data_IF_568001091073
#
_entry.id   IF_568001091073
#
_cell.length_a   1.000
_cell.length_b   1.000
_cell.length_c   1.000
_cell.angle_alpha   90.00
_cell.angle_beta   90.00
_cell.angle_gamma   90.00
#
_symmetry.space_group_name_H-M   'P 1'
#
loop_
_entity.id
_entity.type
_entity.pdbx_description
1 polymer ?
#
# COMPACT_ATOMS: atom_id res chain seq x y z
N UNK A 1 -44.78 -60.18 17.31
CA UNK A 1 -45.26 -61.74 17.85
C UNK A 1 -45.04 -60.85 19.01
N UNK A 2 -46.51 -61.26 19.90
CA UNK A 2 -46.69 -60.91 21.21
C UNK A 2 -46.00 -61.48 22.07
N UNK A 3 -45.36 -60.65 23.19
CA UNK A 3 -45.22 -61.49 24.75
C UNK A 3 -45.26 -60.29 25.57
N UNK A 4 -46.46 -59.84 25.86
CA UNK A 4 -47.85 -60.52 27.54
C UNK A 4 -47.24 -59.64 28.79
N UNK A 5 -47.69 -59.14 29.00
CA UNK A 5 -47.76 -58.59 30.33
C UNK A 5 -47.75 -59.71 31.48
N UNK A 6 -47.16 -59.71 32.75
CA UNK A 6 -47.61 -60.10 34.33
C UNK A 6 -46.64 -59.57 35.06
N UNK A 7 -47.07 -58.53 35.75
CA UNK A 7 -46.55 -57.72 37.08
C UNK A 7 -47.24 -58.29 38.20
N UNK A 8 -46.23 -59.09 39.01
CA UNK A 8 -46.76 -59.46 39.95
C UNK A 8 -46.84 -58.70 41.15
N UNK A 9 -47.56 -58.11 42.00
CA UNK A 9 -47.68 -57.99 43.30
C UNK A 9 -47.02 -57.95 43.98
N UNK A 10 -45.87 -57.57 44.55
CA UNK A 10 -45.51 -57.74 45.98
C UNK A 10 -45.01 -56.32 46.49
N UNK A 11 -45.99 -56.41 47.86
CA UNK A 11 -45.48 -55.41 49.09
C UNK A 11 -44.37 -54.98 49.65
N UNK A 12 -44.79 -53.12 49.41
CA UNK A 12 -44.02 -52.78 50.51
C UNK A 12 -42.22 -52.88 49.78
N UNK A 13 -41.78 -51.67 49.88
CA UNK A 13 -40.93 -50.49 50.20
C UNK A 13 -41.44 -49.59 49.46
N UNK A 14 -41.91 -48.44 50.04
CA UNK A 14 -41.88 -46.78 49.66
C UNK A 14 -41.17 -46.47 50.17
N UNK A 15 -39.70 -46.80 49.51
CA UNK A 15 -39.10 -45.79 49.87
C UNK A 15 -38.62 -44.58 49.51
N UNK A 16 -39.43 -43.34 49.93
CA UNK A 16 -40.19 -42.17 49.55
C UNK A 16 -38.69 -41.47 49.59
N UNK A 17 -38.27 -41.54 48.24
CA UNK A 17 -36.62 -40.41 48.54
C UNK A 17 -37.50 -38.96 48.58
N UNK A 18 -37.94 -38.33 49.59
CA UNK A 18 -37.92 -37.45 49.94
C UNK A 18 -37.70 -36.22 49.36
N UNK A 19 -37.54 -36.36 47.87
CA UNK A 19 -37.46 -34.70 47.66
C UNK A 19 -38.29 -33.61 48.10
N UNK A 20 -36.79 -33.11 49.21
CA UNK A 20 -38.42 -32.24 50.10
C UNK A 20 -37.97 -30.68 48.75
N UNK A 21 -39.59 -31.02 48.74
CA UNK A 21 -39.79 -29.77 47.51
C UNK A 21 -39.79 -28.40 48.34
N UNK A 22 -38.45 -27.92 48.21
CA UNK A 22 -38.59 -26.24 49.28
C UNK A 22 -39.54 -25.71 48.86
N UNK A 23 -40.12 -25.38 50.03
CA UNK A 23 -41.51 -24.05 49.91
C UNK A 23 -41.28 -22.82 49.68
N UNK A 24 -40.02 -22.43 48.98
CA UNK A 24 -39.85 -20.84 47.96
C UNK A 24 -39.38 -21.70 46.70
N UNK A 25 -40.13 -21.23 45.91
CA UNK A 25 -39.65 -21.95 44.48
C UNK A 25 -39.66 -20.49 43.81
N UNK A 26 -38.70 -21.12 42.90
CA UNK A 26 -38.05 -20.05 41.70
C UNK A 26 -38.48 -20.83 40.24
N UNK A 27 -38.67 -20.05 39.21
CA UNK A 27 -38.96 -20.40 38.25
C UNK A 27 -38.00 -21.10 37.30
N UNK A 28 -36.66 -20.89 38.14
CA UNK A 28 -35.61 -20.98 36.94
C UNK A 28 -34.42 -21.60 37.76
N UNK A 29 -33.49 -22.61 37.27
CA UNK A 29 -32.47 -23.15 38.23
C UNK A 29 -31.20 -22.62 37.72
N UNK A 30 -31.48 -21.99 36.67
CA UNK A 30 -29.93 -21.64 35.46
C UNK A 30 -30.14 -20.65 35.05
N UNK A 31 -29.44 -19.58 34.48
CA UNK A 31 -29.92 -18.66 32.97
C UNK A 31 -27.94 -18.64 32.40
N UNK A 32 -28.61 -17.80 31.28
CA UNK A 32 -27.71 -17.69 30.29
C UNK A 32 -27.78 -16.35 29.84
N UNK A 33 -26.84 -15.49 30.20
CA UNK A 33 -27.29 -13.69 29.68
C UNK A 33 -25.57 -13.16 29.21
N UNK A 34 -25.94 -12.46 28.39
CA UNK A 34 -25.08 -12.10 27.48
C UNK A 34 -24.76 -10.59 28.62
N UNK A 35 -23.40 -10.15 28.23
CA UNK A 35 -23.21 -8.44 29.48
C UNK A 35 -24.13 -7.23 28.25
N UNK A 36 -24.27 -6.52 29.18
CA UNK A 36 -25.34 -5.66 28.98
C UNK A 36 -27.02 -6.17 29.13
N UNK A 37 -27.19 -7.49 28.76
CA UNK A 37 -28.43 -7.97 29.27
C UNK A 37 -29.08 -8.31 30.53
N UNK A 38 -30.37 -8.74 30.40
CA UNK A 38 -31.20 -8.94 31.27
C UNK A 38 -32.17 -10.51 31.51
N UNK A 39 -31.80 -10.86 32.70
CA UNK A 39 -33.24 -12.17 32.60
C UNK A 39 -34.04 -11.85 33.81
N UNK A 40 -35.39 -12.32 33.37
CA UNK A 40 -36.25 -12.21 34.61
C UNK A 40 -36.51 -13.53 34.71
N UNK A 41 -36.80 -13.78 36.06
CA UNK A 41 -37.46 -14.96 37.25
C UNK A 41 -38.56 -14.43 38.29
N UNK A 42 -39.82 -15.46 38.25
CA UNK A 42 -40.25 -15.53 39.35
C UNK A 42 -40.20 -16.15 40.64
N UNK A 43 -40.38 -15.63 41.86
CA UNK A 43 -40.31 -16.30 43.13
C UNK A 43 -41.57 -16.10 43.76
N UNK A 44 -42.42 -17.44 44.15
CA UNK A 44 -43.58 -17.44 44.94
C UNK A 44 -43.21 -18.86 46.20
N UNK A 45 -44.18 -18.75 47.08
CA UNK A 45 -44.08 -19.74 47.82
C UNK A 45 -45.11 -20.84 47.54
N UNK A 46 -44.91 -22.35 47.63
CA UNK A 46 -46.09 -23.13 47.36
C UNK A 46 -46.85 -23.41 48.28
N UNK A 47 -47.10 -23.20 49.77
CA UNK A 47 -48.14 -23.10 50.72
C UNK A 47 -48.07 -21.88 51.60
N UNK A 48 -49.37 -21.76 52.29
CA UNK A 48 -49.84 -20.73 53.22
C UNK A 48 -48.97 -20.25 54.34
N UNK A 49 -48.61 -18.78 54.55
CA UNK A 49 -47.43 -18.57 55.56
C UNK A 49 -47.91 -18.35 56.48
N UNK A 50 -48.70 -19.78 57.65
CA UNK A 50 -49.52 -19.61 58.50
C UNK A 50 -49.53 -18.81 59.60
N UNK A 51 -47.90 -18.51 60.24
CA UNK A 51 -47.28 -18.23 61.20
C UNK A 51 -46.83 -16.82 61.41
N UNK A 52 -47.06 -16.44 60.25
CA UNK A 52 -46.88 -14.63 59.47
C UNK A 52 -46.08 -14.81 58.41
N UNK A 53 -45.22 -13.11 57.64
CA UNK A 53 -44.90 -12.50 55.89
C UNK A 53 -43.26 -13.71 56.19
N UNK A 54 -43.70 -14.24 55.24
CA UNK A 54 -42.11 -14.73 54.57
C UNK A 54 -41.21 -13.73 53.89
N UNK A 55 -40.07 -13.51 54.64
CA UNK A 55 -38.85 -12.11 53.69
C UNK A 55 -38.24 -13.34 53.01
N UNK A 56 -37.88 -13.02 51.75
CA UNK A 56 -36.93 -13.61 50.82
C UNK A 56 -35.78 -13.01 50.50
N UNK A 57 -34.65 -12.68 50.92
CA UNK A 57 -33.38 -12.08 50.82
C UNK A 57 -32.71 -12.29 49.79
N UNK A 58 -32.10 -11.75 48.52
CA UNK A 58 -31.52 -11.81 47.38
C UNK A 58 -30.21 -11.30 47.26
N UNK A 59 -29.13 -11.87 46.82
CA UNK A 59 -28.02 -11.38 46.46
C UNK A 59 -27.24 -12.18 45.43
N UNK A 60 -26.41 -11.35 44.89
CA UNK A 60 -25.19 -11.73 44.29
C UNK A 60 -24.08 -12.58 44.28
N UNK A 61 -23.49 -13.26 44.09
CA UNK A 61 -21.91 -13.66 44.36
C UNK A 61 -21.02 -12.56 43.41
N UNK A 62 -21.30 -11.82 41.92
CA UNK A 62 -20.79 -11.16 41.75
C UNK A 62 -21.05 -9.92 41.75
N UNK A 63 -19.97 -9.00 40.96
CA UNK A 63 -20.64 -7.49 41.38
C UNK A 63 -21.02 -6.97 39.79
N UNK A 64 -20.36 -7.75 39.01
CA UNK A 64 -20.96 -8.17 37.25
C UNK A 64 -22.57 -8.17 37.57
N UNK A 65 -23.32 -8.67 38.48
CA UNK A 65 -24.76 -8.54 38.51
C UNK A 65 -25.49 -7.96 39.46
N UNK A 66 -26.35 -7.56 38.65
CA UNK A 66 -27.43 -6.33 39.80
C UNK A 66 -29.03 -6.89 40.11
N UNK A 67 -29.12 -7.06 40.89
CA UNK A 67 -30.78 -7.32 40.92
C UNK A 67 -31.97 -6.13 41.11
N UNK A 68 -32.74 -6.26 40.40
CA UNK A 68 -34.20 -5.14 40.28
C UNK A 68 -34.49 -5.19 41.63
N UNK A 69 -34.14 -6.23 42.86
CA UNK A 69 -35.15 -5.80 44.18
C UNK A 69 -33.63 -7.11 44.99
N UNK A 70 -33.68 -6.57 46.18
CA UNK A 70 -32.67 -7.21 47.00
C UNK A 70 -33.93 -7.90 48.00
N UNK A 71 -35.21 -7.95 48.47
CA UNK A 71 -36.11 -8.45 49.21
C UNK A 71 -37.39 -9.01 48.44
N UNK A 72 -38.59 -9.74 48.69
CA UNK A 72 -39.37 -10.28 48.83
C UNK A 72 -39.95 -10.28 49.70
N UNK A 73 -41.53 -9.62 49.86
CA UNK A 73 -42.57 -10.24 51.30
C UNK A 73 -43.47 -10.71 50.45
N UNK A 74 -44.05 -12.01 51.22
CA UNK A 74 -44.33 -13.10 51.08
C UNK A 74 -45.63 -13.11 52.21
N UNK A 75 -46.84 -13.05 52.05
CA UNK A 75 -48.19 -13.07 53.24
C UNK A 75 -49.04 -13.97 53.00
N UNK A 76 -50.56 -14.43 53.10
CA UNK A 76 -51.19 -15.28 53.05
C UNK A 76 -51.98 -14.89 52.04
N UNK A 77 -52.30 -13.69 51.87
CA UNK A 77 -52.69 -12.80 50.75
C UNK A 77 -52.06 -12.87 49.48
N UNK A 78 -50.49 -12.85 49.35
CA UNK A 78 -50.05 -12.82 48.00
C UNK A 78 -48.94 -14.23 47.65
N UNK A 79 -48.77 -15.34 48.45
CA UNK A 79 -48.18 -16.42 48.30
C UNK A 79 -48.03 -17.23 47.33
N UNK A 80 -49.16 -17.23 46.85
CA UNK A 80 -48.88 -17.67 45.40
C UNK A 80 -49.20 -16.83 44.29
N UNK A 81 -48.94 -15.56 44.16
CA UNK A 81 -48.81 -14.66 43.30
C UNK A 81 -47.21 -14.29 42.97
N UNK A 82 -46.79 -14.95 41.51
CA UNK A 82 -45.32 -14.48 41.30
C UNK A 82 -44.94 -13.24 41.70
N UNK A 83 -44.04 -13.00 42.27
CA UNK A 83 -43.05 -11.91 42.41
C UNK A 83 -41.60 -11.64 41.52
N UNK A 84 -41.60 -10.69 40.62
CA UNK A 84 -40.72 -11.31 39.65
C UNK A 84 -39.28 -10.46 39.89
N UNK A 85 -37.92 -11.01 39.92
CA UNK A 85 -36.53 -10.42 40.06
C UNK A 85 -35.92 -10.00 38.54
N UNK A 86 -35.76 -9.12 37.90
CA UNK A 86 -34.90 -8.94 36.91
C UNK A 86 -33.17 -9.11 37.51
N UNK A 87 -32.63 -9.82 36.75
CA UNK A 87 -31.20 -9.68 36.84
C UNK A 87 -30.52 -8.98 35.82
N UNK A 88 -29.89 -7.89 35.67
CA UNK A 88 -28.47 -7.60 34.55
C UNK A 88 -27.39 -7.78 34.96
N UNK A 89 -26.82 -8.33 33.68
CA UNK A 89 -25.57 -8.45 33.39
C UNK A 89 -24.62 -6.79 33.37
N UNK A 90 -23.58 -6.51 34.10
CA UNK A 90 -22.71 -5.36 33.19
C UNK A 90 -22.49 -5.65 31.98
N UNK A 91 -22.43 -4.23 31.53
CA UNK A 91 -21.67 -4.24 30.19
C UNK A 91 -20.14 -3.75 30.56
N UNK A 92 -19.23 -3.93 30.25
CA UNK A 92 -18.09 -3.56 29.88
C UNK A 92 -17.51 -3.89 28.41
N UNK A 93 -16.21 -3.36 27.76
CA UNK A 93 -15.80 -3.18 26.66
C UNK A 93 -14.37 -3.97 26.02
N UNK A 94 -14.06 -4.90 27.55
CA UNK A 94 -13.16 -5.83 27.62
C UNK A 94 -13.45 -7.43 26.90
N UNK A 95 -12.54 -7.98 26.26
CA UNK A 95 -13.00 -9.09 25.81
C UNK A 95 -12.77 -10.14 26.94
N UNK A 96 -13.17 -10.73 27.73
CA UNK A 96 -12.82 -11.76 28.47
C UNK A 96 -13.64 -12.73 28.69
N UNK A 97 -13.33 -14.22 28.82
CA UNK A 97 -14.08 -15.30 29.34
C UNK A 97 -14.97 -15.07 29.96
N UNK A 98 -16.25 -16.02 29.46
CA UNK A 98 -17.33 -16.05 30.32
C UNK A 98 -17.19 -16.57 31.91
N UNK A 99 -18.08 -16.10 32.44
CA UNK A 99 -18.32 -15.92 33.82
C UNK A 99 -18.99 -16.64 34.27
N UNK A 100 -19.31 -17.53 35.61
CA UNK A 100 -20.63 -18.07 36.35
C UNK A 100 -20.42 -17.58 37.49
N UNK A 101 -21.88 -16.69 37.65
CA UNK A 101 -21.96 -16.47 38.86
C UNK A 101 -23.39 -16.78 39.51
N UNK A 102 -24.13 -16.34 40.58
CA UNK A 102 -25.03 -17.14 40.88
C UNK A 102 -25.83 -15.90 42.09
N UNK A 103 -27.33 -16.25 41.49
CA UNK A 103 -27.97 -15.17 42.50
C UNK A 103 -28.52 -16.22 43.58
N UNK A 104 -28.19 -15.65 44.98
CA UNK A 104 -28.42 -16.64 46.59
C UNK A 104 -29.67 -16.09 46.68
N UNK A 105 -29.92 -17.26 47.75
CA UNK A 105 -31.78 -16.70 48.94
C UNK A 105 -31.22 -16.59 49.88
N UNK A 106 -31.65 -16.10 50.88
CA UNK A 106 -31.99 -16.10 52.01
C UNK A 106 -33.53 -16.15 52.63
N UNK A 107 -33.91 -16.52 53.65
CA UNK A 107 -35.24 -16.66 53.99
C UNK A 107 -35.22 -16.69 55.94
N UNK A 108 -35.95 -15.63 55.72
CA UNK A 108 -36.30 -15.14 57.39
C UNK A 108 -37.84 -15.23 57.38
N UNK A 109 -38.80 -16.04 58.54
CA UNK A 109 -40.15 -15.60 58.57
C UNK A 109 -40.06 -16.19 60.28
N UNK A 110 -41.26 -15.75 61.09
CA UNK A 110 -41.83 -16.36 61.91
C UNK A 110 -42.13 -17.71 62.03
N UNK A 111 -42.80 -18.37 60.31
CA UNK A 111 -43.34 -19.36 60.43
C UNK A 111 -42.25 -20.48 59.95
N UNK A 112 -42.12 -21.63 60.85
CA UNK A 112 -40.92 -22.55 61.53
C UNK A 112 -40.68 -23.11 60.48
N UNK A 113 -41.67 -23.32 59.31
CA UNK A 113 -41.73 -24.17 57.97
C UNK A 113 -40.74 -23.21 57.01
N UNK A 114 -41.18 -21.95 56.85
CA UNK A 114 -40.11 -21.49 55.80
C UNK A 114 -38.87 -20.54 56.62
N UNK A 115 -38.63 -20.32 57.92
CA UNK A 115 -37.61 -19.70 58.54
C UNK A 115 -36.01 -20.79 58.63
N UNK A 116 -35.20 -19.79 57.79
CA UNK A 116 -33.75 -20.46 57.36
C UNK A 116 -34.12 -21.65 56.28
N UNK A 117 -35.42 -21.89 55.49
CA UNK A 117 -35.40 -22.46 54.25
C UNK A 117 -34.50 -22.37 53.63
N UNK A 118 -33.42 -23.59 53.15
CA UNK A 118 -31.97 -23.42 52.06
C UNK A 118 -32.88 -23.54 51.09
N UNK A 119 -32.63 -22.16 49.85
CA UNK A 119 -32.99 -22.29 48.39
C UNK A 119 -31.96 -22.69 47.62
N UNK A 120 -32.14 -23.38 46.20
CA UNK A 120 -30.84 -23.39 45.59
C UNK A 120 -30.25 -22.48 45.05
N UNK A 121 -29.51 -21.66 44.45
CA UNK A 121 -28.97 -20.71 44.08
C UNK A 121 -29.13 -20.86 42.53
N UNK A 122 -29.43 -19.93 41.93
CA UNK A 122 -29.95 -19.81 40.39
C UNK A 122 -28.35 -19.71 40.02
N UNK A 123 -27.77 -20.29 39.18
CA UNK A 123 -26.51 -20.22 38.25
C UNK A 123 -26.73 -19.21 36.85
N UNK A 124 -26.17 -18.57 37.04
CA UNK A 124 -25.31 -17.73 36.00
C UNK A 124 -24.55 -17.87 34.97
N UNK A 125 -24.44 -18.25 34.04
CA UNK A 125 -23.51 -18.03 32.83
C UNK A 125 -23.45 -16.48 32.44
N UNK A 126 -22.46 -15.48 32.44
CA UNK A 126 -22.58 -14.26 31.82
C UNK A 126 -21.32 -14.63 30.52
N UNK A 127 -22.22 -14.19 29.48
CA UNK A 127 -21.02 -14.71 28.27
C UNK A 127 -20.75 -13.01 27.59
N UNK A 128 -19.23 -12.97 27.18
CA UNK A 128 -18.73 -12.05 26.62
C UNK A 128 -19.42 -11.90 25.28
N UNK A 129 -19.26 -10.21 24.54
CA UNK A 129 -19.58 -9.84 23.66
C UNK A 129 -19.06 -9.04 22.98
N UNK A 130 -17.63 -9.16 23.60
CA UNK A 130 -16.75 -8.32 23.29
C UNK A 130 -16.09 -8.84 22.15
N UNK A 131 -15.08 -8.23 21.55
CA UNK A 131 -14.13 -9.16 20.77
C UNK A 131 -12.85 -8.27 20.33
N UNK A 132 -11.46 -9.19 21.18
CA UNK A 132 -10.38 -8.17 20.41
C UNK A 132 -9.52 -8.60 19.08
N UNK A 133 -9.30 -7.28 19.06
CA UNK A 133 -8.70 -7.09 17.40
C UNK A 133 -7.87 -6.06 17.16
N UNK A 134 -7.45 -5.61 16.36
CA UNK A 134 -6.80 -4.91 15.79
C UNK A 134 -6.91 -4.47 14.22
N UNK A 135 -7.56 -3.89 14.14
CA UNK A 135 -8.36 -3.10 13.06
C UNK A 135 -7.88 -1.90 12.22
N UNK A 136 -7.05 -2.31 10.79
CA UNK A 136 -6.18 -1.40 9.76
C UNK A 136 -7.27 -1.31 8.67
N UNK A 137 -7.52 0.16 8.16
CA UNK A 137 -8.50 0.76 7.22
C UNK A 137 -7.51 1.57 6.46
N UNK A 138 -8.07 1.74 5.44
CA UNK A 138 -7.29 2.30 4.03
C UNK A 138 -7.75 2.12 2.93
N UNK A 139 -6.97 3.19 1.72
CA UNK A 139 -7.21 2.38 0.25
C UNK A 139 -6.17 1.03 0.35
N UNK A 140 -6.50 0.29 -0.11
CA UNK A 140 -6.37 -1.64 -0.73
C UNK A 140 -5.96 -1.75 -1.45
N UNK A 141 -5.18 -1.90 -2.27
CA UNK A 141 -3.55 -1.58 -2.75
C UNK A 141 -3.83 -0.13 -2.23
N UNK A 142 -3.26 0.97 -1.20
CA UNK A 142 -2.64 2.05 -1.00
C UNK A 142 -1.86 2.29 -2.42
N UNK A 143 -1.75 3.75 -2.80
CA UNK A 143 -1.04 4.45 -3.73
C UNK A 143 -0.13 5.14 -3.49
N UNK A 144 1.22 5.24 -3.34
CA UNK A 144 2.00 6.50 -3.46
C UNK A 144 2.95 6.93 -4.27
N UNK A 145 3.30 7.78 -4.58
CA UNK A 145 4.68 7.96 -5.95
C UNK A 145 5.84 8.61 -4.89
N UNK A 146 6.81 7.87 -5.75
CA UNK A 146 8.37 8.49 -5.56
C UNK A 146 8.52 10.09 -5.18
N UNK A 147 8.28 10.92 -6.39
CA UNK A 147 8.11 12.27 -6.29
C UNK A 147 7.30 13.04 -5.39
N UNK A 148 6.43 11.96 -4.26
CA UNK A 148 5.97 12.79 -3.08
C UNK A 148 4.68 13.32 -2.97
N UNK A 149 4.20 13.24 -4.80
CA UNK A 149 3.07 13.78 -4.92
C UNK A 149 1.93 13.00 -4.54
N UNK A 150 2.01 12.13 -3.95
CA UNK A 150 0.89 11.31 -3.84
C UNK A 150 1.47 10.63 -2.22
N UNK A 151 1.03 10.94 -1.47
CA UNK A 151 0.75 10.11 -0.42
C UNK A 151 -0.54 9.73 0.03
N UNK A 152 -0.52 8.64 1.13
CA UNK A 152 -1.64 7.90 1.65
C UNK A 152 -1.49 7.66 3.06
N UNK A 153 -2.43 7.29 3.88
CA UNK A 153 -3.01 7.58 5.29
C UNK A 153 -3.95 6.13 4.90
N UNK A 154 -3.02 5.27 6.45
CA UNK A 154 -3.87 4.28 7.15
C UNK A 154 -4.82 4.45 8.29
N UNK A 155 -4.99 3.94 9.12
CA UNK A 155 -5.86 4.01 10.28
C UNK A 155 -6.16 3.01 11.21
N UNK A 156 -5.42 2.79 12.22
CA UNK A 156 -5.22 1.71 13.28
C UNK A 156 -6.21 2.24 14.55
N UNK A 157 -7.28 1.08 14.80
CA UNK A 157 -7.74 1.21 15.95
C UNK A 157 -8.02 -0.24 16.64
N UNK A 158 -8.16 -0.48 17.85
CA UNK A 158 -8.34 -1.55 18.98
C UNK A 158 -9.88 -1.69 18.79
N UNK A 159 -10.76 -3.31 18.75
CA UNK A 159 -12.26 -3.23 18.39
C UNK A 159 -12.49 -3.48 19.85
N UNK A 160 -11.88 -3.75 20.83
CA UNK A 160 -12.00 -3.98 22.56
C UNK A 160 -11.13 -3.24 23.41
N UNK A 161 -11.62 -2.99 24.30
CA UNK A 161 -10.77 -2.39 25.95
C UNK A 161 -9.68 -3.39 25.86
N UNK A 162 -8.48 -2.90 25.71
CA UNK A 162 -7.35 -4.30 26.70
C UNK A 162 -7.25 -3.82 27.53
N UNK A 163 -6.92 -4.75 28.71
CA UNK A 163 -6.65 -4.99 30.25
C UNK A 163 -5.02 -3.86 30.69
N UNK A 164 -4.12 -4.07 29.63
CA UNK A 164 -3.17 -3.87 29.60
C UNK A 164 -2.62 -2.85 28.36
N UNK A 165 -1.54 -1.46 28.75
CA UNK A 165 -1.18 -0.73 27.33
C UNK A 165 -0.92 -2.18 26.33
N UNK A 166 -1.01 -2.33 25.00
CA UNK A 166 -1.18 -2.80 23.73
C UNK A 166 -0.52 -1.34 22.70
N UNK A 167 1.22 -2.34 22.06
CA UNK A 167 1.81 -1.52 21.34
C UNK A 167 1.84 -2.06 19.85
N UNK A 168 1.60 -1.65 18.74
CA UNK A 168 1.29 -1.95 17.65
C UNK A 168 2.69 -1.29 16.63
N UNK A 169 3.56 -2.47 16.31
CA UNK A 169 4.92 -1.57 15.95
C UNK A 169 4.53 -2.26 14.13
N UNK A 170 5.23 -1.07 13.24
CA UNK A 170 4.76 -1.26 11.83
C UNK A 170 6.04 -1.64 11.62
N UNK A 171 6.68 -2.25 10.08
CA UNK A 171 7.47 -2.60 9.62
C UNK A 171 7.22 -2.61 7.76
N UNK A 172 8.47 -2.61 7.31
CA UNK A 172 8.33 -2.31 5.84
C UNK A 172 9.58 -2.46 4.95
N UNK A 173 9.49 -2.85 3.85
CA UNK A 173 10.74 -2.23 3.06
C UNK A 173 10.51 -1.19 2.79
N UNK A 174 12.03 -0.33 3.39
CA UNK A 174 12.27 1.23 3.31
C UNK A 174 13.50 1.78 1.66
N UNK A 175 13.32 0.39 1.03
CA UNK A 175 13.43 1.12 -0.58
C UNK A 175 12.40 1.45 -1.11
N UNK A 176 11.38 1.48 -0.88
CA UNK A 176 10.20 1.87 -1.47
C UNK A 176 9.04 2.93 -0.78
N UNK A 177 8.92 2.37 0.62
CA UNK A 177 7.72 3.30 1.08
C UNK A 177 8.40 3.61 3.08
N UNK A 178 8.24 4.67 3.21
CA UNK A 178 8.17 4.90 4.66
C UNK A 178 6.54 4.83 5.47
N UNK A 179 6.92 4.48 6.66
CA UNK A 179 5.33 4.65 7.54
C UNK A 179 5.85 5.69 8.70
N UNK A 180 5.20 6.65 9.10
CA UNK A 180 5.08 7.66 10.16
C UNK A 180 3.88 7.61 11.10
N UNK A 181 3.49 7.57 12.53
CA UNK A 181 4.78 6.90 13.28
C UNK A 181 5.40 4.74 12.84
N UNK A 182 6.09 4.48 13.22
CA UNK A 182 6.16 3.67 13.23
C UNK A 182 5.62 2.64 13.98
N UNK A 183 5.11 3.24 15.39
CA UNK A 183 4.49 2.55 16.44
C UNK A 183 3.93 3.05 16.95
N UNK A 184 2.71 2.52 17.25
CA UNK A 184 1.63 2.98 17.87
C UNK A 184 0.94 2.32 19.43
N UNK A 185 0.32 3.16 20.70
CA UNK A 185 0.10 2.42 21.84
C UNK A 185 -1.15 2.94 22.14
N UNK A 186 -1.87 1.70 22.72
CA UNK A 186 -3.29 1.66 22.47
C UNK A 186 -3.24 1.58 24.19
N UNK A 187 -3.90 2.46 25.15
CA UNK A 187 -4.01 2.27 26.79
C UNK A 187 -5.33 1.80 26.84
N UNK A 188 -5.98 1.67 27.90
CA UNK A 188 -7.27 1.18 28.47
C UNK A 188 -8.28 2.42 28.63
N UNK A 189 -7.36 3.57 28.56
CA UNK A 189 -8.55 5.13 28.12
C UNK A 189 -8.50 5.58 26.76
N UNK A 190 -7.22 5.11 25.79
CA UNK A 190 -7.51 5.66 24.45
C UNK A 190 -7.54 4.12 23.25
N UNK A 191 -7.89 3.01 23.69
CA UNK A 191 -7.60 2.31 22.71
C UNK A 191 -9.13 2.73 21.78
N UNK A 192 -10.40 2.76 21.66
CA UNK A 192 -10.86 3.26 20.28
C UNK A 192 -10.69 4.64 19.83
N UNK A 193 -9.39 5.20 20.44
CA UNK A 193 -9.10 6.42 19.14
C UNK A 193 -7.93 6.23 18.31
N UNK A 194 -8.98 6.29 16.81
CA UNK A 194 -8.38 6.02 15.80
C UNK A 194 -6.83 6.86 15.66
N UNK A 195 -5.75 6.25 15.50
CA UNK A 195 -4.39 6.64 15.38
C UNK A 195 -3.99 6.58 13.46
N UNK A 196 -3.63 7.40 13.33
CA UNK A 196 -3.20 7.52 12.13
C UNK A 196 -2.10 7.42 11.61
N UNK A 197 -1.37 6.27 10.52
CA UNK A 197 0.13 6.70 9.91
C UNK A 197 -0.27 7.09 8.84
N UNK A 198 0.94 7.35 8.27
CA UNK A 198 1.58 8.42 6.99
C UNK A 198 2.07 7.32 6.51
N UNK A 199 1.69 7.10 4.92
CA UNK A 199 2.59 6.33 3.88
C UNK A 199 3.28 7.15 3.02
N UNK A 200 4.41 7.17 2.85
CA UNK A 200 4.65 7.91 2.01
C UNK A 200 5.96 7.17 1.15
N UNK A 201 5.94 7.13 -0.24
CA UNK A 201 7.53 6.61 -1.13
C UNK A 201 8.20 6.82 -1.08
N UNK A 202 9.41 6.35 -1.47
CA UNK A 202 10.82 6.39 -1.29
C UNK A 202 11.21 6.43 -2.50
N UNK A 203 11.93 8.20 -3.20
CA UNK A 203 12.41 8.62 -4.07
C UNK A 203 13.84 7.85 -4.86
N UNK A 204 13.45 7.12 -5.86
CA UNK A 204 14.97 7.18 -6.16
C UNK A 204 14.52 7.81 -7.84
N UNK A 205 16.00 7.17 -8.90
CA UNK A 205 16.65 7.84 -9.72
C UNK A 205 16.63 6.96 -11.11
N UNK A 206 15.67 5.60 -10.24
CA UNK A 206 15.79 4.37 -11.17
C UNK A 206 14.30 3.88 -11.74
N UNK A 207 14.32 4.20 -13.47
CA UNK A 207 13.28 3.63 -13.90
C UNK A 207 13.21 1.99 -13.75
N UNK A 208 12.47 1.86 -12.48
CA UNK A 208 12.21 0.08 -12.22
C UNK A 208 10.45 -0.28 -12.66
N UNK A 209 10.17 0.60 -12.73
CA UNK A 209 8.70 0.62 -12.91
C UNK A 209 8.03 0.54 -11.53
N UNK A 210 6.71 0.55 -11.47
CA UNK A 210 6.15 0.32 -9.84
C UNK A 210 6.28 -0.92 -8.96
N UNK A 211 6.54 -0.51 -7.91
CA UNK A 211 6.89 -1.72 -6.97
C UNK A 211 5.99 -1.24 -6.06
N UNK A 212 5.53 -2.95 -5.49
CA UNK A 212 4.56 -3.96 -4.47
C UNK A 212 5.21 -4.10 -3.23
N UNK A 213 4.92 -3.18 -1.85
CA UNK A 213 5.25 -2.99 -0.53
C UNK A 213 4.33 -3.73 0.28
N UNK A 214 4.44 -4.64 1.06
CA UNK A 214 3.74 -4.83 1.95
C UNK A 214 4.16 -3.83 3.93
N UNK A 215 3.17 -3.31 4.37
CA UNK A 215 3.89 -2.60 5.75
C UNK A 215 2.81 -4.49 6.78
N UNK A 216 3.58 -4.61 7.66
CA UNK A 216 3.47 -5.73 8.07
C UNK A 216 3.54 -4.95 9.83
N UNK A 217 2.67 -5.98 10.95
CA UNK A 217 2.51 -5.37 12.00
C UNK A 217 2.50 -6.56 13.13
N UNK A 218 3.37 -5.80 14.10
CA UNK A 218 3.46 -6.79 15.18
C UNK A 218 2.75 -6.26 16.80
N UNK A 219 2.00 -7.04 17.30
CA UNK A 219 1.46 -6.90 17.88
C UNK A 219 1.74 -6.74 19.69
N UNK A 220 2.00 -6.10 20.33
CA UNK A 220 2.70 -6.33 21.60
C UNK A 220 2.09 -5.95 22.83
N UNK A 221 1.40 -7.29 23.99
CA UNK A 221 1.16 -6.42 25.35
C UNK A 221 1.74 -7.74 26.47
N UNK A 222 1.70 -6.79 27.86
CA UNK A 222 2.84 -7.37 28.27
C UNK A 222 1.60 -8.02 29.66
N UNK A 223 0.39 -7.44 29.48
CA UNK A 223 -0.67 -7.48 30.39
C UNK A 223 -1.76 -8.19 29.94
N UNK A 224 -1.95 -8.56 28.91
CA UNK A 224 -3.41 -8.39 27.73
C UNK A 224 -2.42 -9.55 26.95
N UNK A 225 -3.17 -10.93 27.74
CA UNK A 225 -2.47 -12.20 26.52
C UNK A 225 -3.64 -12.51 25.61
N UNK A 226 -4.63 -11.47 24.98
CA UNK A 226 -5.41 -11.81 24.06
C UNK A 226 -4.99 -11.16 22.65
N UNK A 227 -4.13 -9.61 23.26
CA UNK A 227 -3.73 -8.99 22.41
C UNK A 227 -2.23 -9.17 22.08
N UNK A 228 -1.57 -9.93 23.03
CA UNK A 228 0.05 -10.15 22.76
C UNK A 228 0.16 -10.97 21.43
N UNK A 229 1.11 -11.12 20.74
CA UNK A 229 1.19 -11.42 19.38
C UNK A 229 0.02 -11.54 18.52
N UNK A 230 -1.14 -11.15 18.50
CA UNK A 230 -2.17 -11.13 17.63
C UNK A 230 -2.03 -10.70 16.34
N UNK A 231 -2.37 -11.78 15.57
CA UNK A 231 -1.42 -11.23 14.14
C UNK A 231 -2.70 -10.39 13.62
N UNK A 232 -2.37 -9.98 12.57
CA UNK A 232 -2.89 -8.55 11.90
C UNK A 232 -2.24 -8.82 10.26
N UNK A 233 -3.26 -9.15 8.91
CA UNK A 233 -3.10 -9.49 8.45
C UNK A 233 -1.85 -8.09 7.76
N UNK A 234 -1.00 -8.44 6.47
CA UNK A 234 0.07 -7.23 6.02
C UNK A 234 -0.65 -6.49 5.23
N UNK A 235 -0.64 -5.22 4.99
CA UNK A 235 -1.30 -3.68 4.01
C UNK A 235 -0.45 -3.80 2.86
N UNK A 236 -1.05 -4.22 2.06
CA UNK A 236 -0.49 -4.16 0.53
C UNK A 236 -0.45 -2.24 0.12
N UNK A 237 0.79 -1.99 -0.42
CA UNK A 237 1.17 -0.47 -0.81
C UNK A 237 2.05 -0.71 -2.16
N UNK A 238 1.53 0.29 -3.08
CA UNK A 238 2.40 -0.02 -4.45
C UNK A 238 2.86 1.21 -4.57
N UNK A 239 3.66 2.00 -4.85
CA UNK A 239 4.79 2.85 -5.11
C UNK A 239 4.80 3.26 -6.33
N UNK A 240 4.39 4.30 -6.90
CA UNK A 240 4.56 4.55 -8.44
C UNK A 240 5.98 5.27 -8.75
N UNK A 241 6.27 4.55 -9.45
CA UNK A 241 7.57 4.97 -10.67
C UNK A 241 7.26 6.17 -11.25
N UNK A 242 7.96 7.54 -11.48
CA UNK A 242 8.29 8.18 -12.31
C UNK A 242 9.33 8.85 -12.88
N UNK A 243 10.13 7.66 -12.79
CA UNK A 243 11.34 8.03 -13.79
C UNK A 243 11.38 7.36 -15.25
N UNK A 244 11.83 7.73 -16.31
CA UNK A 244 11.70 7.21 -17.38
C UNK A 244 12.91 6.88 -18.29
N UNK A 245 13.69 5.91 -18.46
CA UNK A 245 14.68 5.22 -19.16
C UNK A 245 14.63 6.21 -20.47
N UNK A 246 15.89 6.89 -21.05
CA UNK A 246 16.16 7.60 -21.88
C UNK A 246 17.39 8.24 -22.03
N UNK A 247 17.97 8.35 -23.22
CA UNK A 247 18.94 9.33 -23.70
C UNK A 247 19.20 10.68 -24.17
N UNK A 248 18.91 11.92 -23.61
CA UNK A 248 18.88 12.73 -24.16
C UNK A 248 20.36 13.48 -24.86
N UNK A 249 19.86 13.81 -25.94
CA UNK A 249 21.12 14.73 -26.90
C UNK A 249 20.80 16.23 -27.17
N UNK A 250 21.68 16.98 -26.74
CA UNK A 250 21.26 18.43 -26.87
C UNK A 250 22.30 19.07 -27.96
N UNK A 251 21.97 19.86 -28.80
CA UNK A 251 22.93 20.30 -29.82
C UNK A 251 22.24 21.64 -30.28
N UNK A 252 22.32 22.61 -29.06
CA UNK A 252 21.47 24.52 -29.37
C UNK A 252 21.26 25.10 -30.83
N UNK A 253 23.12 25.04 -30.84
CA UNK A 253 23.53 26.38 -31.53
C UNK A 253 23.30 25.38 -33.39
N UNK A 254 22.95 24.31 -33.07
CA UNK A 254 23.28 23.28 -34.24
C UNK A 254 25.01 23.32 -34.32
N UNK A 255 25.19 22.18 -35.28
CA UNK A 255 26.60 21.77 -35.61
C UNK A 255 27.10 22.21 -36.82
N UNK A 256 27.76 23.62 -36.42
CA UNK A 256 28.26 24.54 -37.87
C UNK A 256 29.41 24.51 -37.79
N UNK A 257 30.45 23.70 -38.76
CA UNK A 257 31.88 23.73 -38.41
C UNK A 257 32.60 24.49 -39.54
N UNK A 258 33.70 24.62 -39.51
CA UNK A 258 34.66 25.50 -41.12
C UNK A 258 36.33 24.70 -40.53
N UNK A 259 36.43 23.94 -41.97
CA UNK A 259 37.58 23.44 -41.99
C UNK A 259 38.73 24.68 -41.58
N UNK A 260 39.98 24.35 -40.81
CA UNK A 260 41.01 24.58 -40.28
C UNK A 260 40.18 26.15 -39.27
N UNK A 261 39.24 25.76 -38.97
CA UNK A 261 38.10 26.72 -38.37
C UNK A 261 37.59 26.43 -37.11
N UNK A 262 36.64 27.10 -36.45
CA UNK A 262 35.93 26.89 -35.39
C UNK A 262 34.94 25.75 -35.21
N UNK A 263 35.10 24.84 -34.26
CA UNK A 263 34.10 23.89 -33.60
C UNK A 263 33.14 24.03 -33.23
N UNK A 264 32.46 23.10 -33.07
CA UNK A 264 31.29 22.83 -32.44
C UNK A 264 31.06 21.79 -31.16
N UNK A 265 30.05 21.76 -30.51
CA UNK A 265 29.49 20.82 -29.32
C UNK A 265 28.46 20.55 -29.03
N UNK A 266 28.08 19.50 -28.66
CA UNK A 266 26.82 19.02 -28.58
C UNK A 266 26.83 17.72 -27.25
N UNK A 267 26.13 17.80 -26.37
CA UNK A 267 26.23 17.08 -25.06
C UNK A 267 25.26 15.99 -25.16
N UNK A 268 25.71 15.16 -24.61
CA UNK A 268 24.54 13.65 -23.87
C UNK A 268 24.82 13.68 -22.82
N UNK A 269 23.41 12.80 -22.14
CA UNK A 269 23.09 12.86 -20.84
C UNK A 269 21.95 11.58 -20.68
N UNK A 270 21.81 11.19 -19.66
CA UNK A 270 20.56 9.82 -19.18
C UNK A 270 20.28 10.54 -18.76
N UNK A 271 18.40 9.91 -18.85
CA UNK A 271 17.39 10.40 -18.11
C UNK A 271 16.69 9.77 -16.91
N UNK A 272 17.41 8.75 -16.66
CA UNK A 272 17.34 8.18 -15.26
C UNK A 272 18.71 7.20 -15.20
N UNK A 273 18.84 6.58 -13.21
CA UNK A 273 20.01 6.13 -13.06
C UNK A 273 19.88 5.20 -14.01
N UNK A 274 20.76 4.33 -14.49
CA UNK A 274 21.26 2.95 -14.96
C UNK A 274 21.78 2.14 -14.00
N UNK A 275 21.26 0.85 -14.03
CA UNK A 275 21.60 -0.41 -12.89
C UNK A 275 23.05 -1.22 -13.58
N UNK A 276 23.63 -0.49 -14.63
CA UNK A 276 24.69 -0.60 -15.14
C UNK A 276 25.27 0.19 -16.10
N UNK A 277 26.66 -0.15 -16.16
CA UNK A 277 27.37 1.31 -17.18
C UNK A 277 26.99 1.06 -18.59
N UNK A 278 26.82 2.41 -18.45
CA UNK A 278 26.10 2.73 -19.95
C UNK A 278 27.03 3.25 -21.29
N UNK A 279 27.17 2.60 -22.07
CA UNK A 279 28.46 2.99 -23.35
C UNK A 279 27.88 3.70 -24.36
N UNK A 280 27.98 4.87 -24.69
CA UNK A 280 27.67 5.56 -25.92
C UNK A 280 28.42 5.55 -26.61
N UNK A 281 27.91 5.22 -27.92
CA UNK A 281 29.15 4.69 -29.48
C UNK A 281 28.95 6.16 -30.33
N UNK A 282 29.28 7.09 -30.55
CA UNK A 282 29.24 8.51 -31.75
C UNK A 282 29.99 8.00 -32.94
N UNK A 283 29.20 8.17 -34.01
CA UNK A 283 29.97 7.32 -35.55
C UNK A 283 29.39 8.27 -36.28
N UNK A 284 30.55 9.00 -37.36
CA UNK A 284 30.06 9.94 -38.16
C UNK A 284 30.22 9.38 -39.45
N UNK A 285 29.20 9.84 -40.38
CA UNK A 285 28.69 9.17 -41.87
C UNK A 285 29.43 9.42 -42.46
N UNK A 286 29.80 10.52 -43.15
CA UNK A 286 30.39 11.08 -44.75
C UNK A 286 31.98 11.71 -44.67
N UNK A 287 32.51 12.07 -43.04
CA UNK A 287 34.02 11.83 -43.05
C UNK A 287 34.62 13.62 -42.80
N UNK A 288 33.26 14.51 -43.21
CA UNK A 288 33.65 15.43 -43.42
C UNK A 288 33.93 16.78 -42.02
N UNK A 289 33.52 15.38 -41.18
CA UNK A 289 33.70 16.06 -39.44
C UNK A 289 34.21 14.54 -38.57
N UNK A 290 34.47 15.12 -37.95
CA UNK A 290 34.94 14.03 -36.50
C UNK A 290 34.43 14.90 -34.95
N UNK A 291 34.71 13.80 -34.14
CA UNK A 291 33.89 13.81 -32.95
C UNK A 291 34.73 13.68 -31.92
N UNK A 292 35.37 14.42 -30.77
CA UNK A 292 36.03 14.23 -29.79
C UNK A 292 35.06 13.73 -28.33
N UNK A 293 34.89 13.30 -27.09
CA UNK A 293 35.62 11.99 -27.29
C UNK A 293 34.05 11.49 -28.37
N UNK A 294 34.47 9.87 -29.48
CA UNK A 294 33.94 9.72 -29.96
C UNK A 294 32.97 8.48 -29.39
N UNK A 295 33.47 8.22 -27.49
CA UNK A 295 32.60 7.52 -26.86
C UNK A 295 32.25 8.02 -25.29
N UNK A 296 30.95 7.65 -24.72
CA UNK A 296 30.64 8.01 -23.54
C UNK A 296 30.14 7.17 -22.79
N UNK A 297 30.65 7.45 -21.46
CA UNK A 297 30.62 6.16 -20.40
C UNK A 297 29.85 6.72 -19.37
N UNK A 298 28.55 6.06 -18.77
CA UNK A 298 27.76 6.82 -17.87
C UNK A 298 27.51 5.28 -16.49
N UNK A 299 27.39 5.80 -15.46
CA UNK A 299 27.44 5.13 -14.08
C UNK A 299 26.66 5.14 -13.22
N UNK A 300 26.29 4.91 -12.57
CA UNK A 300 25.14 5.21 -11.37
C UNK A 300 25.67 6.44 -10.84
N UNK A 301 27.13 7.02 -11.02
CA UNK A 301 27.81 8.03 -10.11
C UNK A 301 27.19 9.30 -10.95
N UNK A 302 27.42 9.11 -12.36
CA UNK A 302 27.10 10.45 -13.33
C UNK A 302 26.13 10.51 -14.54
N UNK A 303 25.35 9.37 -14.20
CA UNK A 303 24.22 9.56 -15.40
C UNK A 303 23.52 10.55 -15.76
N UNK A 304 23.43 11.52 -14.86
CA UNK A 304 22.26 12.99 -14.41
C UNK A 304 23.38 13.84 -15.05
N UNK A 305 25.19 13.71 -15.33
CA UNK A 305 26.06 14.69 -15.66
C UNK A 305 26.25 14.56 -17.20
N UNK A 306 25.76 15.78 -17.51
CA UNK A 306 25.99 16.04 -18.86
C UNK A 306 27.31 15.88 -19.53
N UNK A 307 27.71 14.77 -20.69
CA UNK A 307 28.85 14.76 -21.27
C UNK A 307 29.01 16.04 -22.48
N UNK A 308 30.29 16.51 -22.74
CA UNK A 308 30.48 17.24 -24.00
C UNK A 308 31.14 16.37 -24.82
N UNK A 309 30.60 16.58 -25.93
CA UNK A 309 31.53 16.09 -27.20
C UNK A 309 31.79 16.87 -28.40
N UNK A 310 33.07 17.75 -29.07
CA UNK A 310 33.76 18.05 -29.57
C UNK A 310 33.48 18.01 -30.95
N UNK A 311 32.73 18.46 -32.23
CA UNK A 311 32.80 18.42 -33.19
C UNK A 311 33.63 19.23 -34.30
N UNK A 312 34.45 18.62 -34.86
CA UNK A 312 36.04 19.61 -35.72
C UNK A 312 35.25 19.25 -37.34
N UNK A 313 35.43 20.21 -38.15
CA UNK A 313 35.70 20.22 -39.49
C UNK A 313 37.03 18.90 -39.83
N UNK A 314 37.08 18.33 -41.39
CA UNK A 314 38.15 17.90 -41.39
C UNK A 314 38.71 18.49 -42.56
N UNK A 315 40.05 19.16 -41.90
CA UNK A 315 40.93 20.12 -43.15
C UNK A 315 41.27 19.55 -43.99
N UNK A 316 41.48 19.91 -45.27
CA UNK A 316 41.63 19.29 -46.21
C UNK A 316 42.39 20.23 -47.37
N UNK A 317 42.56 20.10 -48.61
CA UNK A 317 42.83 20.62 -49.81
C UNK A 317 42.01 21.12 -50.82
N UNK A 318 40.92 20.18 -51.19
CA UNK A 318 40.29 19.86 -52.48
C UNK A 318 39.17 20.83 -52.14
N UNK A 319 39.25 21.22 -53.13
CA UNK A 319 37.23 22.75 -53.30
C UNK A 319 36.65 22.15 -54.24
N UNK A 320 35.71 21.20 -52.85
CA UNK A 320 34.10 20.58 -53.10
C UNK A 320 32.86 21.39 -52.61
N UNK A 321 33.09 22.47 -51.42
CA UNK A 321 32.10 23.36 -51.09
C UNK A 321 31.35 22.69 -49.59
N UNK A 322 30.36 23.53 -49.33
CA UNK A 322 29.85 22.71 -47.82
C UNK A 322 29.40 21.73 -47.90
N UNK A 323 29.79 20.57 -46.87
CA UNK A 323 29.75 19.42 -46.82
C UNK A 323 28.16 19.29 -45.61
N UNK A 324 27.23 17.91 -45.89
CA UNK A 324 26.97 17.89 -45.01
C UNK A 324 26.82 16.48 -44.63
N UNK A 325 27.11 16.62 -43.14
CA UNK A 325 27.24 14.84 -42.72
C UNK A 325 26.47 14.86 -41.27
N UNK A 326 26.01 13.22 -41.08
CA UNK A 326 25.09 12.96 -39.64
C UNK A 326 26.08 12.13 -39.00
N UNK A 327 26.02 12.53 -37.71
CA UNK A 327 26.43 11.71 -36.73
C UNK A 327 25.22 10.97 -35.89
N UNK A 328 25.48 9.64 -36.11
CA UNK A 328 24.90 8.57 -35.03
C UNK A 328 25.20 8.13 -33.90
N UNK A 329 24.53 7.87 -33.25
CA UNK A 329 24.28 7.13 -31.18
C UNK A 329 24.42 5.89 -31.23
N UNK A 330 25.05 4.68 -31.24
CA UNK A 330 25.02 3.49 -30.38
C UNK A 330 24.66 3.46 -29.31
N UNK A 331 24.04 2.42 -28.56
CA UNK A 331 23.76 2.47 -27.06
C UNK A 331 24.28 1.12 -26.94
N UNK A 332 25.13 0.62 -25.88
CA UNK A 332 25.30 -0.61 -25.40
C UNK A 332 25.05 -0.47 -23.89
N UNK A 333 24.57 -1.93 -23.04
CA UNK A 333 24.75 -1.49 -21.73
C UNK A 333 24.25 -3.09 -21.40
N UNK A 334 24.68 -3.66 -20.22
CA UNK A 334 24.24 -4.99 -19.33
C UNK A 334 22.90 -4.73 -18.72
N UNK A 335 22.37 -3.34 -19.03
CA UNK A 335 20.71 -2.84 -18.31
C UNK A 335 19.96 -3.46 -19.23
N UNK A 336 19.11 -3.94 -19.29
CA UNK A 336 18.33 -4.29 -19.84
C UNK A 336 17.78 -2.96 -20.91
N UNK A 337 17.54 -2.19 -20.08
CA UNK A 337 16.19 -1.12 -20.15
C UNK A 337 17.27 -0.01 -21.32
N UNK A 338 18.13 0.42 -20.99
CA UNK A 338 19.40 1.35 -21.61
C UNK A 338 19.62 0.27 -23.54
N UNK A 339 19.65 -0.98 -22.71
CA UNK A 339 20.64 -1.69 -23.78
C UNK A 339 19.97 -1.35 -25.79
N UNK A 340 20.70 -1.19 -26.28
CA UNK A 340 20.09 -1.12 -27.70
C UNK A 340 19.17 0.57 -27.88
N UNK A 341 19.01 1.40 -27.03
CA UNK A 341 18.22 2.71 -27.21
C UNK A 341 18.75 3.31 -28.07
N UNK A 342 20.14 3.03 -28.66
CA UNK A 342 20.86 4.30 -29.56
C UNK A 342 19.80 4.12 -31.33
N UNK A 343 18.81 3.28 -31.60
CA UNK A 343 17.94 3.52 -32.46
C UNK A 343 16.95 4.32 -31.94
N UNK A 344 16.56 4.86 -30.92
CA UNK A 344 15.24 5.78 -30.84
C UNK A 344 16.07 7.31 -30.68
N UNK A 345 17.41 7.59 -30.17
CA UNK A 345 18.51 8.98 -31.05
C UNK A 345 17.85 9.22 -32.40
N UNK A 346 17.31 10.41 -32.52
CA UNK A 346 17.88 11.15 -33.48
C UNK A 346 19.31 11.40 -33.97
N UNK A 347 19.79 11.64 -35.27
CA UNK A 347 21.19 11.57 -35.53
C UNK A 347 21.28 13.32 -36.14
N UNK A 348 22.88 13.74 -35.55
CA UNK A 348 22.60 15.05 -35.71
C UNK A 348 23.07 15.49 -37.09
N UNK A 349 22.33 16.99 -37.45
CA UNK A 349 22.88 16.53 -38.94
C UNK A 349 24.49 18.04 -38.50
N UNK A 350 25.43 17.84 -39.28
CA UNK A 350 26.57 18.83 -39.22
C UNK A 350 26.70 19.12 -40.20
N UNK A 351 26.99 20.55 -40.85
CA UNK A 351 27.37 21.70 -41.61
C UNK A 351 29.10 21.77 -41.63
N UNK A 352 29.51 20.75 -42.71
CA UNK A 352 31.11 21.15 -42.57
C UNK A 352 31.80 22.86 -43.99
N UNK A 353 31.75 23.62 -43.59
CA UNK A 353 32.66 24.77 -44.79
C UNK A 353 33.92 24.51 -45.03
N UNK A 354 33.45 24.64 -46.56
CA UNK A 354 34.96 24.50 -47.48
C UNK A 354 35.79 26.18 -46.86
N UNK A 355 37.03 25.82 -46.65
CA UNK A 355 37.72 26.62 -46.67
C UNK A 355 38.52 27.35 -47.73
N UNK A 356 38.76 26.45 -48.54
CA UNK A 356 39.90 26.25 -50.12
C UNK A 356 38.76 27.45 -50.64
N UNK A 357 39.96 27.86 -51.80
CA UNK A 357 39.98 28.65 -52.62
C UNK A 357 40.04 27.89 -54.20
N UNK A 358 39.37 27.90 -54.94
CA UNK A 358 39.82 27.70 -56.95
C UNK A 358 41.18 28.72 -56.76
N UNK A 359 41.84 27.75 -57.50
CA UNK A 359 43.58 28.83 -57.65
C UNK A 359 42.86 29.60 -58.56
N UNK A 360 43.42 30.94 -58.38
CA UNK A 360 42.81 32.04 -59.48
C UNK A 360 43.65 32.12 -59.92
N UNK A 361 44.70 31.41 -60.89
CA UNK A 361 45.95 31.41 -61.33
C UNK A 361 46.03 30.42 -62.60
N UNK A 362 45.45 30.62 -63.32
CA UNK A 362 46.06 29.80 -64.51
C UNK A 362 47.26 29.87 -65.15
N UNK A 363 48.21 29.03 -64.90
CA UNK A 363 49.38 28.74 -64.92
C UNK A 363 49.56 29.32 -67.25
N UNK A 364 50.05 30.26 -67.52
CA UNK A 364 49.65 30.67 -68.75
C UNK A 364 49.91 30.09 -69.91
N UNK A 365 48.95 29.14 -70.40
CA UNK A 365 49.01 28.66 -71.42
C UNK A 365 50.19 28.85 -72.90
N UNK A 366 51.06 28.19 -72.75
CA UNK A 366 51.36 28.62 -74.25
C UNK A 366 50.94 27.83 -75.07
N UNK A 367 49.51 28.14 -75.89
CA UNK A 367 49.20 27.78 -76.87
C UNK A 367 47.36 27.22 -76.65
N UNK A 368 46.93 27.56 -76.75
CA UNK A 368 45.40 27.80 -77.60
C UNK A 368 44.96 26.42 -76.90
N UNK A 369 44.49 26.33 -75.75
CA UNK A 369 42.41 26.21 -75.45
C UNK A 369 41.81 26.88 -74.33
N UNK A 370 40.61 27.29 -74.46
CA UNK A 370 40.23 28.26 -73.45
C UNK A 370 39.47 26.64 -72.36
N UNK A 371 39.68 27.10 -71.04
CA UNK A 371 39.74 25.96 -69.97
C UNK A 371 37.65 26.33 -69.95
N UNK A 372 37.02 25.32 -69.80
CA UNK A 372 35.39 25.47 -69.51
C UNK A 372 34.97 26.57 -68.38
N UNK A 373 34.14 27.46 -68.46
CA UNK A 373 33.78 28.47 -67.82
C UNK A 373 32.67 27.50 -66.53
N UNK A 374 33.56 27.76 -65.16
CA UNK A 374 32.61 27.62 -64.30
C UNK A 374 31.10 27.98 -64.08
N UNK A 375 30.08 27.43 -64.03
CA UNK A 375 28.66 27.79 -63.69
C UNK A 375 28.63 27.42 -62.20
N UNK A 376 28.79 27.77 -61.52
CA UNK A 376 28.62 27.34 -59.97
C UNK A 376 26.68 27.45 -59.94
N UNK A 377 26.39 26.39 -59.52
CA UNK A 377 24.60 26.11 -59.57
C UNK A 377 24.99 26.00 -57.98
N UNK A 378 24.19 27.09 -57.43
CA UNK A 378 23.83 27.20 -55.61
C UNK A 378 22.36 26.38 -55.77
N UNK A 379 22.65 25.46 -54.84
CA UNK A 379 21.07 24.97 -54.53
C UNK A 379 20.89 25.43 -53.33
N UNK A 380 19.74 25.62 -53.08
CA UNK A 380 19.26 26.10 -51.24
C UNK A 380 18.16 25.20 -50.92
N UNK A 381 18.87 24.35 -50.57
CA UNK A 381 18.21 23.25 -49.62
C UNK A 381 17.33 23.97 -47.80
N UNK A 382 16.15 23.74 -48.26
CA UNK A 382 15.31 24.65 -46.60
C UNK A 382 14.91 23.56 -46.61
N UNK A 383 15.37 22.61 -45.33
CA UNK A 383 14.39 21.57 -44.73
C UNK A 383 13.54 21.70 -43.26
N UNK A 384 12.62 21.56 -43.76
CA UNK A 384 11.65 22.00 -42.53
C UNK A 384 11.28 20.44 -41.93
N UNK A 385 11.65 20.13 -41.00
CA UNK A 385 11.01 18.60 -39.85
C UNK A 385 9.95 19.06 -39.72
N UNK A 386 9.01 17.93 -40.30
CA UNK A 386 8.03 17.35 -39.99
C UNK A 386 7.46 16.15 -39.74
N UNK A 387 7.32 15.58 -38.60
CA UNK A 387 6.64 14.47 -37.95
C UNK A 387 6.11 13.61 -39.19
N UNK A 388 6.96 12.85 -40.11
CA UNK A 388 6.52 11.80 -40.94
C UNK A 388 7.01 11.03 -42.47
N UNK A 389 7.62 9.98 -42.08
CA UNK A 389 8.49 9.34 -43.73
C UNK A 389 7.73 9.79 -44.80
N UNK A 390 8.74 10.46 -45.93
CA UNK A 390 8.30 10.41 -47.40
C UNK A 390 9.18 10.31 -47.82
N UNK A 391 9.34 9.60 -49.12
CA UNK A 391 10.16 9.56 -50.32
C UNK A 391 10.74 10.76 -50.92
N UNK A 392 11.96 11.57 -50.58
CA UNK A 392 12.63 12.24 -51.22
C UNK A 392 12.73 12.20 -52.74
N UNK A 393 11.51 12.86 -53.48
CA UNK A 393 11.47 12.87 -55.20
C UNK A 393 12.55 14.17 -55.65
N UNK A 394 13.50 14.13 -56.10
CA UNK A 394 14.09 15.31 -56.40
C UNK A 394 13.34 15.64 -57.82
N UNK A 395 12.33 16.51 -57.95
CA UNK A 395 11.70 17.25 -59.53
C UNK A 395 12.45 18.15 -59.83
N UNK A 396 13.11 17.54 -61.17
CA UNK A 396 13.54 19.12 -61.86
C UNK A 396 14.90 19.03 -62.61
N UNK A 397 15.25 18.64 -63.36
CA UNK A 397 16.81 18.62 -64.22
C UNK A 397 16.56 19.22 -65.20
N UNK A 398 16.59 20.58 -65.47
CA UNK A 398 16.81 21.34 -66.78
C UNK A 398 18.29 21.62 -66.65
N UNK A 399 18.70 20.81 -68.34
CA UNK A 399 19.74 20.45 -68.90
C UNK A 399 19.73 21.79 -69.97
N UNK A 400 20.41 22.59 -70.04
CA UNK A 400 20.63 24.07 -70.67
C UNK A 400 21.54 23.01 -71.67
N UNK A 401 21.10 22.78 -72.68
CA UNK A 401 22.36 22.46 -74.00
C UNK A 401 22.35 24.14 -74.79
N UNK A 402 23.44 24.32 -75.07
CA UNK A 402 23.84 25.23 -75.99
C UNK A 402 25.22 25.39 -76.55
N UNK A 403 25.62 24.48 -77.10
CA UNK A 403 26.67 25.11 -78.29
C UNK A 403 26.87 23.98 -79.30
N UNK A 404 25.74 24.31 -80.97
CA UNK A 404 25.99 23.36 -81.92
C UNK A 404 27.44 23.88 -82.31
N UNK A 405 28.36 23.37 -82.58
CA UNK A 405 29.45 23.89 -83.84
C UNK A 405 29.60 22.63 -84.97
N UNK A 406 29.71 22.61 -86.02
CA UNK A 406 29.80 22.62 -87.29
C UNK A 406 30.35 23.48 -87.97
#
# INVERSE_FOLDING_TARGET
MFVSCAIERSLLACGAVLHVRSAVVISTTSALVTEGDSFTFDVRLDEDPAEGPVTVSISTSSLTLTASLFQLEFTSANFLDPQFVTIEAADDLVDNADVVARVEFGVTSADTTYDGEVVAPVEVLITDNDVAGVSVTGSTPASVSEDGAVIEFIVVVLTSQPLGDVTVTLSTDLTEVTVSPTTLTFTADTWSDEQTVRLEGVNDDVDDGNQDSQITFVVESLDDTIYHNMEVPPFDVTTTDDDTVGVTVDAPAGIDVTEGGTTASFTVVLDSEPLNDVTVTITVGGGEVTVDPSTLTFTSDNWDTSQSVVVTAVDDTDVDGDQFDLIFFAVDSLDPLYDNLGATIAPLGALARDNDAVPTTCPAATGGNPCPATTSNTVKIIATVGLALETFCISGWEAGDGDGDG
#
